data_IF_553018040634
#
_entry.id   IF_553018040634
#
_cell.length_a   1.000
_cell.length_b   1.000
_cell.length_c   1.000
_cell.angle_alpha   90.00
_cell.angle_beta   90.00
_cell.angle_gamma   90.00
#
_symmetry.space_group_name_H-M   'P 1'
#
loop_
_entity.id
_entity.type
_entity.pdbx_description
1 polymer ?
#
# COMPACT_ATOMS: atom_id res chain seq x y z
N UNK A 1 -9.36 -9.71 0.06
CA UNK A 1 -9.27 -9.47 -1.50
C UNK A 1 -10.28 -10.80 -1.69
N UNK A 2 -10.93 -10.71 -2.96
CA UNK A 2 -11.78 -11.08 -3.91
C UNK A 2 -11.53 -12.54 -4.23
N UNK A 3 -10.75 -13.70 -3.85
CA UNK A 3 -10.53 -15.00 -4.35
C UNK A 3 -10.57 -15.44 -5.78
N UNK A 4 -12.36 -15.10 -5.71
CA UNK A 4 -12.07 -15.61 -7.52
C UNK A 4 -12.45 -14.73 -8.11
N UNK A 5 -12.04 -13.39 -8.60
CA UNK A 5 -12.37 -12.24 -9.11
C UNK A 5 -11.37 -11.75 -9.85
N UNK A 6 -10.85 -11.60 -11.31
CA UNK A 6 -9.61 -11.30 -11.28
C UNK A 6 -9.17 -9.98 -10.67
N UNK A 7 -8.01 -9.36 -10.79
CA UNK A 7 -7.84 -7.87 -10.84
C UNK A 7 -8.02 -7.09 -10.69
N UNK A 8 -8.69 -7.22 -12.25
CA UNK A 8 -9.28 -6.11 -13.01
C UNK A 8 -11.08 -6.16 -12.40
N UNK A 9 -11.39 -7.07 -12.54
CA UNK A 9 -12.71 -7.43 -11.70
C UNK A 9 -12.93 -6.62 -10.42
N UNK A 10 -11.87 -6.96 -9.62
CA UNK A 10 -11.88 -6.52 -8.44
C UNK A 10 -11.85 -5.12 -8.24
N UNK A 11 -11.31 -4.44 -8.52
CA UNK A 11 -10.86 -2.86 -8.74
C UNK A 11 -11.77 -2.54 -9.20
N UNK A 12 -12.29 -2.78 -10.55
CA UNK A 12 -14.02 -2.04 -11.29
C UNK A 12 -14.94 -2.31 -10.24
N UNK A 13 -15.08 -3.28 -9.58
CA UNK A 13 -16.18 -3.55 -8.46
C UNK A 13 -15.96 -2.52 -7.36
N UNK A 14 -14.73 -2.29 -6.59
CA UNK A 14 -14.51 -1.20 -5.71
C UNK A 14 -15.20 0.06 -6.18
N UNK A 15 -14.76 0.95 -7.24
CA UNK A 15 -14.88 2.01 -7.96
C UNK A 15 -16.21 1.78 -8.22
N UNK A 16 -16.89 1.06 -8.68
CA UNK A 16 -18.24 0.89 -8.72
C UNK A 16 -18.71 1.24 -7.49
N UNK A 17 -18.69 0.66 -6.64
CA UNK A 17 -19.71 1.02 -5.03
C UNK A 17 -19.43 2.10 -4.61
N UNK A 18 -17.80 3.12 -5.04
CA UNK A 18 -17.87 4.17 -4.56
C UNK A 18 -18.67 4.85 -5.43
N UNK A 19 -19.09 4.43 -6.77
CA UNK A 19 -20.44 5.50 -7.08
C UNK A 19 -21.40 5.59 -7.29
N UNK A 20 -21.59 4.13 -6.14
CA UNK A 20 -23.35 3.88 -5.86
C UNK A 20 -24.16 3.53 -7.43
N UNK A 21 -23.36 3.04 -7.93
CA UNK A 21 -23.70 2.20 -9.37
C UNK A 21 -24.33 0.68 -9.01
N UNK A 22 -24.08 -0.10 -7.65
CA UNK A 22 -25.09 -1.34 -7.58
C UNK A 22 -26.05 -1.19 -7.55
N UNK A 23 -26.87 0.01 -7.24
CA UNK A 23 -28.51 0.35 -7.07
C UNK A 23 -28.77 0.28 -8.73
N UNK A 24 -27.95 0.47 -9.93
CA UNK A 24 -28.68 1.47 -11.04
C UNK A 24 -27.53 -0.22 -12.59
N UNK A 25 -27.57 -1.42 -11.71
CA UNK A 25 -27.21 -2.39 -12.80
C UNK A 25 -27.30 -2.18 -14.29
N UNK A 26 -28.31 -1.18 -14.63
CA UNK A 26 -29.16 -1.52 -16.30
C UNK A 26 -28.46 -0.06 -17.09
N UNK A 27 -27.86 0.97 -15.95
CA UNK A 27 -27.08 1.81 -16.51
C UNK A 27 -25.72 1.71 -17.66
N UNK A 28 -26.10 2.46 -18.72
CA UNK A 28 -25.44 2.09 -19.93
C UNK A 28 -23.86 1.93 -20.01
N UNK A 29 -23.34 1.15 -21.16
CA UNK A 29 -22.03 0.61 -21.66
C UNK A 29 -20.92 2.00 -21.50
N UNK A 30 -21.60 3.15 -22.13
CA UNK A 30 -20.42 4.16 -21.31
C UNK A 30 -20.16 4.25 -20.00
N UNK A 31 -21.10 4.47 -19.42
CA UNK A 31 -20.57 4.51 -17.48
C UNK A 31 -19.38 3.13 -17.23
N UNK A 32 -19.63 1.66 -17.99
CA UNK A 32 -19.05 0.82 -16.97
C UNK A 32 -17.61 1.10 -18.56
N UNK A 33 -17.70 1.28 -19.73
CA UNK A 33 -16.09 1.89 -19.91
C UNK A 33 -15.60 3.26 -19.22
N UNK A 34 -15.68 4.28 -18.90
CA UNK A 34 -15.35 4.94 -18.04
C UNK A 34 -14.44 3.93 -16.42
N UNK A 35 -15.59 3.53 -15.70
CA UNK A 35 -14.79 2.26 -14.80
C UNK A 35 -13.88 1.78 -15.17
N UNK A 36 -13.98 1.21 -16.12
CA UNK A 36 -12.58 0.37 -16.38
C UNK A 36 -11.41 0.94 -17.40
N UNK A 37 -11.76 2.26 -17.57
CA UNK A 37 -10.69 2.60 -17.73
C UNK A 37 -9.92 3.37 -16.42
N UNK A 38 -10.84 4.36 -15.75
CA UNK A 38 -10.47 4.06 -14.48
C UNK A 38 -9.71 3.00 -13.96
N UNK A 39 -10.18 1.68 -13.65
CA UNK A 39 -9.41 0.74 -13.40
C UNK A 39 -7.99 0.06 -13.73
N UNK A 40 -8.39 0.42 -15.11
CA UNK A 40 -6.75 -0.06 -15.57
C UNK A 40 -5.88 1.14 -15.69
N UNK A 41 -5.91 2.75 -15.45
CA UNK A 41 -5.39 3.38 -14.77
C UNK A 41 -4.60 3.23 -13.18
N UNK A 42 -5.25 2.93 -12.67
CA UNK A 42 -4.84 2.77 -11.49
C UNK A 42 -3.82 1.55 -11.45
N UNK A 43 -4.65 0.65 -12.31
CA UNK A 43 -3.98 -0.69 -12.09
C UNK A 43 -2.18 -0.63 -12.85
N UNK A 44 -1.95 0.26 -14.12
CA UNK A 44 -1.07 0.59 -14.38
C UNK A 44 -0.31 1.83 -13.10
N UNK A 45 -0.69 2.53 -12.68
CA UNK A 45 -0.04 3.14 -11.98
C UNK A 45 0.64 2.11 -10.39
N UNK A 46 0.09 1.17 -10.12
CA UNK A 46 0.59 0.23 -9.48
C UNK A 46 1.30 -0.52 -10.12
N UNK A 47 1.80 -0.89 -11.00
CA UNK A 47 2.62 -1.63 -11.98
C UNK A 47 1.51 -3.25 -11.98
N UNK A 48 0.17 -3.37 -12.11
CA UNK A 48 -0.46 -4.28 -12.11
C UNK A 48 -1.02 -4.95 -13.44
N UNK A 49 -0.81 -3.95 -14.43
CA UNK A 49 -1.52 -4.15 -15.79
C UNK A 49 -1.06 -5.60 -16.12
N UNK A 50 0.32 -6.17 -16.19
CA UNK A 50 0.08 -7.41 -17.13
C UNK A 50 -1.00 -8.17 -16.34
N UNK A 51 -0.94 -8.42 -14.79
CA UNK A 51 -1.88 -9.13 -14.41
C UNK A 51 -3.00 -8.88 -13.57
N UNK A 52 -3.78 -8.16 -14.71
CA UNK A 52 -4.98 -7.63 -14.47
C UNK A 52 -6.03 -8.71 -14.76
N UNK A 53 -6.09 -9.44 -15.97
CA UNK A 53 -6.75 -10.68 -16.07
C UNK A 53 -6.33 -11.90 -15.06
N UNK A 54 -5.67 -11.96 -14.66
CA UNK A 54 -5.28 -12.86 -13.41
C UNK A 54 -6.10 -13.16 -12.08
N UNK A 55 -6.75 -14.21 -12.04
CA UNK A 55 -7.56 -14.51 -10.49
C UNK A 55 -6.63 -13.59 -9.47
N UNK A 56 -7.11 -13.29 -8.56
CA UNK A 56 -6.06 -12.60 -7.06
C UNK A 56 -5.81 -13.42 -6.32
N UNK A 57 -6.49 -14.54 -6.18
CA UNK A 57 -5.84 -15.74 -5.55
C UNK A 57 -4.24 -16.32 -6.12
N UNK A 58 -4.51 -16.36 -7.56
CA UNK A 58 -2.89 -16.75 -8.52
C UNK A 58 -1.93 -15.96 -8.40
N UNK A 59 -2.22 -14.68 -7.67
CA UNK A 59 -1.22 -13.88 -7.62
C UNK A 59 0.29 -14.04 -6.66
N UNK A 60 1.75 -13.66 -6.80
CA UNK A 60 2.40 -14.17 -5.43
C UNK A 60 2.15 -12.94 -4.44
N UNK A 61 2.73 -13.32 -3.09
CA UNK A 61 2.22 -12.29 -2.18
C UNK A 61 2.10 -11.09 -2.07
N UNK A 62 3.40 -10.71 -2.39
CA UNK A 62 3.63 -9.14 -3.00
C UNK A 62 2.62 -8.52 -4.00
N UNK A 63 2.87 -9.22 -5.06
CA UNK A 63 0.92 -8.55 -6.19
C UNK A 63 -0.16 -8.72 -5.53
N UNK A 64 -0.52 -9.13 -4.66
CA UNK A 64 -1.84 -9.64 -3.50
C UNK A 64 -2.02 -8.67 -2.83
N UNK A 65 -0.64 -8.10 -1.86
CA UNK A 65 -0.60 -6.56 -1.30
C UNK A 65 -0.90 -5.33 -2.27
N UNK A 66 -0.51 -5.17 -3.23
CA UNK A 66 -0.56 -4.49 -4.28
C UNK A 66 -1.62 -4.49 -4.58
N UNK A 67 -2.42 -5.40 -4.95
CA UNK A 67 -3.87 -5.85 -5.50
C UNK A 67 -4.71 -4.81 -4.11
N UNK A 68 -4.31 -5.00 -2.53
CA UNK A 68 -5.23 -4.43 -1.41
C UNK A 68 -5.14 -3.13 -1.57
N UNK A 69 -4.06 -2.60 -1.97
CA UNK A 69 -3.49 -1.26 -2.24
C UNK A 69 -4.59 -0.59 -3.14
N UNK A 70 -4.65 -0.99 -4.52
CA UNK A 70 -5.23 -0.65 -5.23
C UNK A 70 -6.88 -0.59 -5.05
N UNK A 71 -7.58 -1.28 -4.03
CA UNK A 71 -8.75 -1.74 -3.83
C UNK A 71 -9.05 -0.27 -2.43
N UNK A 72 -7.98 -0.26 -1.60
CA UNK A 72 -7.94 1.20 -0.56
C UNK A 72 -7.98 2.41 -1.90
N UNK A 73 -7.38 2.76 -3.15
CA UNK A 73 -6.90 3.87 -3.64
C UNK A 73 -8.85 3.88 -4.62
N UNK A 74 -8.66 3.01 -4.92
CA UNK A 74 -10.06 3.13 -5.64
C UNK A 74 -11.08 3.60 -4.34
N UNK A 75 -11.25 4.19 -3.81
CA UNK A 75 -12.11 4.55 -2.94
C UNK A 75 -12.03 6.03 -2.77
N UNK A 76 -10.50 6.52 -3.74
CA UNK A 76 -10.11 7.75 -3.63
C UNK A 76 -10.16 8.32 -1.75
N UNK A 77 -9.12 7.85 -1.63
CA UNK A 77 -8.87 8.09 0.35
C UNK A 77 -7.51 9.50 0.25
N UNK A 78 -7.87 10.31 1.54
CA UNK A 78 -6.75 11.27 1.22
C UNK A 78 -5.44 10.92 2.21
N UNK A 79 -6.30 9.53 3.15
CA UNK A 79 -4.42 9.19 3.93
C UNK A 79 -5.38 7.58 3.96
N UNK A 80 -4.07 6.98 3.17
CA UNK A 80 -3.66 5.50 3.13
C UNK A 80 -2.89 4.81 4.50
N UNK A 81 -3.28 3.94 5.32
CA UNK A 81 -2.79 3.39 6.49
C UNK A 81 -2.26 2.05 6.26
N UNK A 82 -0.72 1.75 6.35
CA UNK A 82 -0.37 0.60 5.76
C UNK A 82 0.21 0.01 7.02
N UNK A 83 -0.43 -1.33 7.75
CA UNK A 83 0.29 -1.91 9.23
C UNK A 83 0.83 -3.38 8.05
N UNK A 84 2.36 -3.11 8.41
CA UNK A 84 3.42 -4.16 8.02
C UNK A 84 3.32 -4.67 6.85
N UNK A 85 3.10 -3.59 5.93
CA UNK A 85 3.10 -3.69 4.23
C UNK A 85 3.38 -4.80 3.41
N UNK A 86 4.86 -5.15 4.37
CA UNK A 86 6.33 -6.19 3.84
C UNK A 86 6.05 -7.33 4.77
N UNK A 87 4.94 -7.56 5.53
CA UNK A 87 5.31 -8.87 6.65
C UNK A 87 5.07 -10.25 5.56
N UNK A 88 6.15 -11.01 5.77
CA UNK A 88 5.59 -12.34 5.37
C UNK A 88 5.91 -12.32 3.62
N UNK A 89 6.64 -10.79 3.08
CA UNK A 89 7.07 -10.68 1.47
C UNK A 89 8.60 -11.04 1.52
N UNK A 90 9.09 -11.40 0.51
CA UNK A 90 10.51 -11.71 0.13
C UNK A 90 11.33 -10.13 0.36
N UNK A 91 12.64 -10.36 0.61
CA UNK A 91 13.02 -8.61 0.53
C UNK A 91 13.09 -7.92 -0.83
N UNK A 92 13.06 -8.69 -2.06
CA UNK A 92 13.22 -8.30 -2.76
C UNK A 92 11.76 -7.82 -3.49
N UNK A 93 10.59 -8.33 -3.41
CA UNK A 93 9.36 -8.36 -3.47
C UNK A 93 9.10 -6.91 -2.62
N UNK A 94 9.26 -7.00 -1.44
CA UNK A 94 9.41 -6.08 -0.45
C UNK A 94 9.49 -4.70 -1.15
N UNK A 95 10.46 -4.67 -1.60
CA UNK A 95 11.76 -3.30 -2.17
C UNK A 95 10.74 -2.91 -3.01
N UNK A 96 10.12 -3.77 -3.89
CA UNK A 96 9.39 -3.17 -4.85
C UNK A 96 7.87 -2.90 -4.79
N UNK A 97 7.49 -3.39 -3.75
CA UNK A 97 6.18 -2.82 -3.49
C UNK A 97 6.49 -1.23 -2.61
N UNK A 98 7.13 -1.00 -1.86
CA UNK A 98 7.64 0.52 -1.68
C UNK A 98 8.23 1.08 -3.03
N UNK A 99 8.96 0.91 -3.47
CA UNK A 99 9.18 1.66 -4.90
C UNK A 99 8.01 2.01 -5.45
N UNK A 100 6.57 1.08 -5.72
CA UNK A 100 5.53 1.26 -6.06
C UNK A 100 4.58 2.44 -5.29
N UNK A 101 4.45 1.93 -4.01
CA UNK A 101 3.85 2.96 -3.10
C UNK A 101 4.96 4.28 -3.06
N UNK A 102 5.88 4.19 -3.00
CA UNK A 102 6.42 6.11 -3.33
C UNK A 102 5.94 6.77 -4.44
N UNK A 103 6.01 6.28 -5.52
CA UNK A 103 5.09 6.74 -6.65
C UNK A 103 3.98 6.89 -6.89
N UNK A 104 3.63 7.08 -5.68
CA UNK A 104 1.72 6.96 -5.58
C UNK A 104 1.69 9.00 -5.77
N UNK A 105 0.52 8.81 -6.08
CA UNK A 105 0.17 10.38 -6.05
C UNK A 105 0.27 11.25 -4.67
N UNK A 106 0.90 12.25 -4.72
CA UNK A 106 1.58 13.43 -3.64
C UNK A 106 0.26 13.58 -2.61
N UNK A 107 -1.26 13.46 -3.85
CA UNK A 107 -2.64 13.83 -2.79
C UNK A 107 -2.58 12.86 -2.00
N UNK A 108 -2.31 11.69 -1.69
CA UNK A 108 -2.62 11.11 -0.88
C UNK A 108 -1.44 10.99 -0.24
N UNK A 109 -1.74 10.79 1.54
CA UNK A 109 -1.12 10.76 2.54
C UNK A 109 -0.86 9.48 2.93
N UNK A 110 0.27 8.74 3.16
CA UNK A 110 0.62 7.70 3.08
C UNK A 110 1.02 7.69 4.84
N UNK A 111 0.61 6.69 5.77
CA UNK A 111 1.11 6.43 6.50
C UNK A 111 1.61 5.10 6.89
N UNK A 112 2.38 4.38 7.26
CA UNK A 112 3.37 3.17 7.24
C UNK A 112 3.56 2.38 8.83
N UNK A 113 3.06 1.45 9.17
CA UNK A 113 3.99 0.99 10.23
C UNK A 113 4.93 -0.26 9.75
N UNK A 114 5.75 -0.15 9.93
CA UNK A 114 6.87 -1.09 9.68
C UNK A 114 8.29 -1.17 10.72
N UNK A 115 8.85 -2.42 10.79
CA UNK A 115 9.93 -2.79 11.57
C UNK A 115 11.10 -2.99 11.15
N UNK A 116 10.85 -3.38 9.19
CA UNK A 116 12.12 -3.17 8.82
C UNK A 116 12.90 -1.80 8.27
N UNK A 117 13.86 -1.45 9.28
CA UNK A 117 14.63 -0.15 9.46
C UNK A 117 14.83 0.55 7.97
N UNK A 118 15.51 -0.66 7.23
CA UNK A 118 15.65 -0.54 5.79
C UNK A 118 15.04 0.24 5.05
N UNK A 119 13.73 -0.80 4.90
CA UNK A 119 12.61 0.04 4.50
C UNK A 119 12.08 1.42 4.86
N UNK A 120 12.14 1.17 6.20
CA UNK A 120 11.65 3.00 6.85
C UNK A 120 12.35 3.90 6.36
N UNK A 121 13.68 3.94 6.68
CA UNK A 121 14.85 4.61 6.27
C UNK A 121 15.00 4.93 4.44
N UNK A 122 14.47 4.03 3.54
CA UNK A 122 14.90 4.09 2.36
C UNK A 122 13.52 5.14 2.16
N UNK A 123 12.39 4.97 2.19
CA UNK A 123 10.99 5.32 1.76
C UNK A 123 10.10 6.23 2.78
N UNK A 124 10.58 6.08 4.40
CA UNK A 124 9.76 7.22 4.78
C UNK A 124 10.87 9.23 4.68
N UNK A 125 9.55 9.85 4.30
CA UNK A 125 9.86 11.51 5.08
C UNK A 125 9.93 11.62 5.93
N UNK A 126 9.30 11.46 6.87
CA UNK A 126 9.59 11.52 8.02
C UNK A 126 8.89 10.24 9.00
N UNK A 127 9.62 9.90 10.37
CA UNK A 127 9.67 9.29 11.28
C UNK A 127 9.26 9.15 12.79
N UNK A 128 8.16 8.10 12.85
CA UNK A 128 7.83 8.52 14.69
C UNK A 128 8.00 7.43 14.62
N UNK A 129 9.05 7.37 15.83
CA UNK A 129 9.09 6.26 17.17
C UNK A 129 8.64 6.27 18.43
N UNK A 130 7.96 4.98 18.33
CA UNK A 130 7.25 4.13 19.26
C UNK A 130 7.86 3.38 19.84
N UNK A 131 7.72 3.72 21.63
CA UNK A 131 8.04 2.69 22.53
C UNK A 131 7.36 2.62 23.79
N UNK A 132 6.92 1.87 23.98
CA UNK A 132 5.84 1.16 25.42
C UNK A 132 4.51 2.42 24.82
N UNK A 133 4.37 2.17 23.50
CA UNK A 133 2.87 2.76 23.64
C UNK A 133 3.21 4.39 23.70
N UNK A 134 3.74 4.74 23.52
CA UNK A 134 4.34 6.49 23.90
C UNK A 134 5.58 6.92 22.56
N UNK A 135 5.60 8.42 21.95
CA UNK A 135 6.20 8.49 21.27
C UNK A 135 7.42 8.81 21.74
N UNK A 136 8.52 8.30 21.30
CA UNK A 136 9.72 8.68 21.83
C UNK A 136 10.64 9.80 21.01
N UNK A 137 10.52 9.90 19.74
CA UNK A 137 11.06 11.07 18.90
C UNK A 137 10.59 10.71 17.59
N UNK A 138 9.97 11.97 16.95
CA UNK A 138 9.72 12.38 14.99
C UNK A 138 10.66 13.45 14.84
N UNK A 139 11.20 13.09 13.44
CA UNK A 139 11.95 13.71 12.43
C UNK A 139 12.28 12.78 11.28
N UNK A 140 13.05 13.98 10.65
CA UNK A 140 13.17 13.04 9.26
C UNK A 140 14.10 11.43 9.31
N UNK A 141 14.60 11.20 8.41
CA UNK A 141 15.07 9.70 8.53
C UNK A 141 16.73 10.45 8.81
N UNK A 142 17.25 10.84 8.50
CA UNK A 142 18.59 11.47 9.07
C UNK A 142 18.78 11.98 10.54
N UNK A 143 17.45 12.54 11.07
CA UNK A 143 17.29 13.21 12.52
C UNK A 143 17.25 11.98 13.08
N UNK A 144 16.44 10.95 12.61
CA UNK A 144 16.00 9.90 13.49
C UNK A 144 17.09 8.49 13.45
N UNK A 145 18.59 8.85 12.41
CA UNK A 145 19.42 8.07 12.56
C UNK A 145 20.29 8.49 12.99
N UNK A 146 20.55 9.76 13.63
CA UNK A 146 21.33 10.38 14.34
C UNK A 146 21.23 10.61 15.99
N UNK A 147 19.91 10.21 16.10
CA UNK A 147 18.97 9.94 18.17
C UNK A 147 19.26 8.89 18.63
N UNK A 148 20.54 8.76 19.48
CA UNK A 148 21.18 8.25 20.27
C UNK A 148 20.08 7.16 21.17
N UNK A 149 19.12 7.88 21.45
CA UNK A 149 17.96 7.35 22.01
C UNK A 149 17.35 6.06 21.51
N UNK A 150 16.93 6.68 19.87
CA UNK A 150 16.86 5.45 19.15
C UNK A 150 17.41 4.53 18.91
N UNK A 151 19.19 4.65 18.35
CA UNK A 151 19.91 3.57 18.59
C UNK A 151 19.91 2.72 19.68
N UNK A 152 19.82 3.22 21.63
CA UNK A 152 19.67 2.36 22.41
C UNK A 152 18.68 1.52 21.98
N UNK A 153 17.68 2.23 21.80
CA UNK A 153 16.32 1.23 21.58
C UNK A 153 16.56 -0.18 20.84
N UNK A 154 17.45 -0.21 19.85
CA UNK A 154 17.30 -0.71 18.60
C UNK A 154 18.50 -1.80 18.59
N UNK A 155 20.08 -0.96 19.47
CA UNK A 155 20.66 -2.20 20.29
C UNK A 155 20.64 -2.64 21.20
N UNK A 156 19.78 -2.44 22.09
CA UNK A 156 19.57 -2.87 23.42
C UNK A 156 18.58 -4.05 23.04
N UNK A 157 17.60 -4.28 22.28
CA UNK A 157 17.08 -5.57 21.91
C UNK A 157 17.66 -6.80 20.87
N UNK A 158 18.75 -6.25 20.29
CA UNK A 158 20.12 -7.31 20.20
C UNK A 158 20.86 -7.87 20.90
N UNK A 159 21.10 -7.99 22.04
CA UNK A 159 21.51 -8.27 22.83
C UNK A 159 20.67 -9.06 23.87
N UNK A 160 19.84 -9.48 23.79
CA UNK A 160 18.42 -10.35 24.19
C UNK A 160 17.61 -11.62 23.34
N UNK A 161 18.24 -11.97 22.06
CA UNK A 161 18.04 -13.03 21.35
C UNK A 161 19.11 -13.63 21.30
#
# INVERSE_FOLDING_TARGET
>A
LFAGLTVLESVVLAISEREGLHKQWYKTVEKQTVLIDEAVALLETLRLAPEMNTRTRNLPYGKQRLVEIALALATRPKVLLLDEPAAGIPQAESQELFEVISQLPRDVTIVFIEHDMSLVFRFAERITVLVGGKVLTEGSPDEIAADDRVKEVYLGEAEHE
#
